data_IF_117405061329
#
_entry.id   IF_117405061329
#
_cell.length_a   1.000
_cell.length_b   1.000
_cell.length_c   1.000
_cell.angle_alpha   90.00
_cell.angle_beta   90.00
_cell.angle_gamma   90.00
#
_symmetry.space_group_name_H-M   'P 1'
#
loop_
_entity.id
_entity.type
_entity.pdbx_description
1 polymer ?
#
# COMPACT_ATOMS: atom_id res chain seq x y z
N UNK A 1 -11.34 15.12 10.60
CA UNK A 1 -10.57 14.57 10.11
C UNK A 1 -10.76 12.72 10.22
N UNK A 2 -10.62 11.98 9.40
CA UNK A 2 -11.50 10.88 9.43
C UNK A 2 -10.07 9.93 9.41
N UNK A 3 -9.60 8.70 9.93
CA UNK A 3 -8.78 7.96 10.28
C UNK A 3 -8.64 6.59 9.90
N UNK A 4 -9.04 6.03 8.90
CA UNK A 4 -9.29 4.60 8.88
C UNK A 4 -8.49 3.58 9.19
N UNK A 5 -8.28 2.28 9.97
CA UNK A 5 -6.91 1.77 9.90
C UNK A 5 -7.86 0.59 9.52
N UNK A 6 -6.82 -0.43 8.29
CA UNK A 6 -7.16 -1.60 8.04
C UNK A 6 -5.67 -2.72 8.51
N UNK A 7 -6.20 -3.42 9.10
CA UNK A 7 -4.64 -4.55 9.17
C UNK A 7 -5.75 -6.14 8.47
N UNK A 8 -4.81 -6.85 7.73
CA UNK A 8 -5.21 -7.78 7.33
C UNK A 8 -3.99 -8.70 7.42
N UNK A 9 -4.30 -9.86 7.53
CA UNK A 9 -3.48 -11.40 7.41
C UNK A 9 -3.52 -12.03 6.76
N UNK A 10 -2.60 -12.41 5.59
CA UNK A 10 -2.95 -13.29 4.78
C UNK A 10 -2.89 -14.79 5.18
N UNK A 11 -3.47 -16.19 4.57
CA UNK A 11 -3.10 -17.41 4.78
C UNK A 11 -2.02 -17.47 3.90
N UNK A 12 -1.07 -18.64 4.37
CA UNK A 12 -0.14 -19.06 3.27
C UNK A 12 -0.36 -19.47 1.33
N UNK A 13 0.42 -18.72 0.41
CA UNK A 13 0.12 -19.68 -0.41
C UNK A 13 -1.27 -19.06 -1.66
N UNK A 14 -1.26 -17.74 -0.43
CA UNK A 14 -2.52 -16.96 -1.29
C UNK A 14 -2.49 -16.03 -2.07
N UNK A 15 -3.08 -16.50 -3.29
CA UNK A 15 -3.35 -14.75 -4.19
C UNK A 15 -4.70 -13.97 -3.74
N UNK A 16 -4.60 -12.74 -3.50
CA UNK A 16 -5.39 -11.49 -2.99
C UNK A 16 -5.31 -10.43 -3.40
N UNK A 17 -6.38 -10.41 -4.15
CA UNK A 17 -6.67 -8.57 -4.97
C UNK A 17 -7.54 -7.93 -3.63
N UNK A 18 -6.76 -6.55 -3.18
CA UNK A 18 -7.03 -5.89 -2.41
C UNK A 18 -7.55 -4.63 -3.06
N UNK A 19 -9.07 -3.63 -2.90
CA UNK A 19 -9.31 -2.09 -3.63
C UNK A 19 -9.42 -1.31 -2.47
N UNK A 20 -9.58 -0.62 -1.89
CA UNK A 20 -9.84 0.47 -1.36
C UNK A 20 -9.83 1.54 -1.78
N UNK A 21 -11.06 2.63 -1.32
CA UNK A 21 -11.67 3.69 -1.77
C UNK A 21 -11.50 4.45 -0.36
N UNK A 22 -11.62 5.36 -0.44
CA UNK A 22 -11.31 6.75 0.84
C UNK A 22 -12.43 7.74 0.51
N UNK A 23 -12.32 8.11 1.59
CA UNK A 23 -13.36 9.70 1.33
C UNK A 23 -12.26 10.51 1.36
N UNK A 24 -12.87 11.50 1.15
CA UNK A 24 -11.74 13.21 0.86
C UNK A 24 -11.01 13.57 2.71
N UNK A 25 -10.06 13.77 2.00
CA UNK A 25 -9.45 14.62 3.94
C UNK A 25 -9.18 13.76 5.05
N UNK A 26 -8.51 12.42 4.39
CA UNK A 26 -8.60 11.25 5.18
C UNK A 26 -6.96 11.40 5.59
N UNK A 27 -6.99 10.17 6.74
CA UNK A 27 -5.49 9.74 6.94
C UNK A 27 -5.40 8.43 7.55
N UNK A 28 -5.28 7.64 6.13
CA UNK A 28 -5.61 5.85 6.55
C UNK A 28 -4.62 5.36 6.54
N UNK A 29 -4.52 4.18 7.56
CA UNK A 29 -3.51 3.62 7.89
C UNK A 29 -4.04 2.23 7.59
N UNK A 30 -3.06 1.35 6.30
CA UNK A 30 -2.93 -0.05 6.08
C UNK A 30 -1.64 -0.94 6.43
N UNK A 31 -1.99 -1.91 7.25
CA UNK A 31 -0.75 -2.75 7.42
C UNK A 31 -1.48 -4.19 7.00
N UNK A 32 -0.39 -4.81 6.08
CA UNK A 32 -0.80 -6.29 5.40
C UNK A 32 0.61 -6.63 5.46
N UNK A 33 0.28 -7.85 6.47
CA UNK A 33 1.01 -9.12 6.22
C UNK A 33 1.36 -10.33 6.03
N UNK A 34 1.57 -10.78 5.31
CA UNK A 34 1.66 -11.70 4.36
C UNK A 34 3.13 -12.73 4.87
N UNK A 35 2.38 -14.24 4.87
CA UNK A 35 2.69 -15.16 4.68
C UNK A 35 3.66 -15.77 3.98
N UNK A 36 4.94 -16.55 3.56
CA UNK A 36 5.47 -17.22 2.41
C UNK A 36 4.87 -17.38 1.21
N UNK A 37 5.64 -17.03 -0.31
CA UNK A 37 4.78 -17.42 -1.23
C UNK A 37 3.50 -16.83 -1.66
N UNK A 38 3.24 -15.94 -1.05
CA UNK A 38 2.29 -15.11 -1.61
C UNK A 38 2.09 -13.71 -2.35
N UNK A 39 1.26 -13.66 -3.49
CA UNK A 39 1.07 -12.71 -4.24
C UNK A 39 0.18 -11.92 -4.66
N UNK A 40 0.24 -10.91 -3.60
CA UNK A 40 -1.13 -9.63 -3.20
C UNK A 40 -0.85 -8.08 -4.45
N UNK A 41 -2.03 -8.04 -4.57
CA UNK A 41 -2.15 -6.95 -5.53
C UNK A 41 -3.15 -5.65 -4.93
N UNK A 42 -2.77 -4.69 -4.18
CA UNK A 42 -3.09 -3.66 -3.55
C UNK A 42 -3.25 -2.60 -4.89
N UNK A 43 -4.65 -2.20 -4.53
CA UNK A 43 -5.04 -0.57 -5.56
C UNK A 43 -5.75 0.05 -4.25
N UNK A 44 -4.91 1.10 -4.61
CA UNK A 44 -5.69 2.10 -3.59
C UNK A 44 -5.67 3.52 -4.24
N UNK A 45 -7.19 4.02 -4.24
CA UNK A 45 -7.75 5.19 -4.65
C UNK A 45 -7.94 5.91 -3.82
N UNK A 46 -7.36 7.55 -3.56
CA UNK A 46 -7.28 8.71 -2.79
C UNK A 46 -7.84 9.33 -3.73
N UNK A 47 -8.87 9.98 -2.71
CA UNK A 47 -9.55 11.67 -3.01
C UNK A 47 -8.49 12.44 -2.84
N UNK A 48 -8.80 13.66 -3.11
CA UNK A 48 -7.51 14.90 -2.60
C UNK A 48 -7.53 15.46 -1.26
N UNK A 49 -6.23 15.72 -1.00
CA UNK A 49 -5.87 16.10 0.64
C UNK A 49 -5.43 15.22 1.42
N UNK A 50 -5.44 13.98 1.06
CA UNK A 50 -5.44 12.24 1.95
C UNK A 50 -3.39 12.27 1.94
N UNK A 51 -3.26 11.49 3.25
CA UNK A 51 -1.69 11.26 3.77
C UNK A 51 -2.23 9.83 4.34
N UNK A 52 -1.79 8.87 3.68
CA UNK A 52 -1.71 7.46 3.51
C UNK A 52 -1.11 6.73 4.59
N UNK A 53 -0.79 6.28 5.03
CA UNK A 53 0.75 5.70 5.75
C UNK A 53 -0.12 4.29 5.09
N UNK A 54 1.21 3.48 4.47
CA UNK A 54 1.17 1.89 4.24
C UNK A 54 2.26 0.91 4.63
N UNK A 55 1.84 -0.24 5.41
CA UNK A 55 3.32 -0.82 5.61
C UNK A 55 2.75 -2.14 5.31
N UNK A 56 3.82 -3.01 4.72
CA UNK A 56 3.54 -3.89 4.24
C UNK A 56 4.83 -4.78 5.06
N UNK A 57 4.57 -6.02 5.38
CA UNK A 57 5.49 -6.73 5.87
C UNK A 57 5.15 -8.32 5.31
N UNK A 58 6.71 -8.41 4.52
CA UNK A 58 6.98 -9.80 3.59
C UNK A 58 8.19 -10.18 4.12
N UNK A 59 7.41 -11.98 3.97
CA UNK A 59 8.15 -13.14 4.60
C UNK A 59 9.10 -13.43 2.58
N UNK A 60 9.95 -14.35 2.64
CA UNK A 60 10.72 -14.43 1.86
C UNK A 60 9.65 -15.30 0.31
N UNK A 61 10.35 -15.01 -0.80
CA UNK A 61 9.58 -15.43 -2.08
C UNK A 61 8.46 -14.69 -2.33
N UNK A 62 8.10 -13.47 -1.86
CA UNK A 62 7.10 -12.81 -1.71
C UNK A 62 6.70 -11.77 -3.58
N UNK A 63 5.77 -11.62 -4.05
CA UNK A 63 5.70 -10.88 -5.29
C UNK A 63 4.21 -9.91 -5.19
N UNK A 64 5.20 -8.62 -4.15
CA UNK A 64 3.94 -7.75 -4.33
C UNK A 64 3.33 -6.89 -5.11
N UNK A 65 2.14 -6.25 -5.14
CA UNK A 65 1.57 -5.37 -6.67
C UNK A 65 1.31 -3.99 -5.78
N UNK A 66 2.00 -2.84 -5.34
CA UNK A 66 0.92 -2.06 -5.28
C UNK A 66 0.88 -0.74 -5.69
N UNK A 67 -0.44 -0.38 -6.37
CA UNK A 67 -0.94 0.50 -7.14
C UNK A 67 -1.57 1.87 -6.63
N UNK A 68 -1.13 3.10 -6.43
CA UNK A 68 -1.51 3.90 -5.86
C UNK A 68 -1.69 5.39 -6.75
N UNK A 69 -3.68 5.67 -6.93
CA UNK A 69 -3.90 6.60 -7.28
C UNK A 69 -4.40 7.68 -6.85
N UNK A 70 -3.60 8.76 -7.08
CA UNK A 70 -3.88 10.19 -6.35
C UNK A 70 -4.33 11.40 -7.24
N UNK A 71 -4.91 11.85 -6.65
CA UNK A 71 -5.63 13.29 -7.56
C UNK A 71 -5.14 14.58 -7.49
N UNK A 72 -5.01 14.68 -6.42
CA UNK A 72 -4.32 16.07 -5.77
C UNK A 72 -3.68 16.24 -4.39
N UNK A 73 -2.41 17.22 -4.12
CA UNK A 73 -2.28 17.34 -2.60
C UNK A 73 -2.04 16.06 -1.75
N UNK A 74 -1.38 15.37 -2.27
CA UNK A 74 -1.80 13.17 -1.09
C UNK A 74 -0.13 13.53 -0.86
N UNK A 75 0.11 13.14 0.24
CA UNK A 75 1.56 13.07 0.54
C UNK A 75 2.03 11.43 1.34
N UNK A 76 2.23 10.54 0.41
CA UNK A 76 1.73 8.69 0.93
C UNK A 76 3.21 8.34 2.03
N UNK A 77 3.20 7.54 2.92
CA UNK A 77 4.25 6.91 3.42
C UNK A 77 4.31 5.96 2.94
N UNK A 78 5.07 5.20 2.32
CA UNK A 78 4.69 3.61 2.34
C UNK A 78 6.42 3.00 2.59
N UNK A 79 6.03 2.01 3.63
CA UNK A 79 7.11 1.45 3.69
C UNK A 79 6.80 -0.41 3.48
N UNK A 80 8.06 -0.49 2.74
CA UNK A 80 7.98 -2.49 2.45
C UNK A 80 9.53 -2.73 3.73
N UNK A 81 8.69 -3.99 4.15
CA UNK A 81 9.85 -4.80 5.24
C UNK A 81 9.81 -6.00 4.35
N UNK A 82 10.92 -6.38 3.62
CA UNK A 82 11.13 -7.83 3.12
C UNK A 82 12.77 -8.39 2.99
N UNK A 83 12.61 -9.37 2.48
CA UNK A 83 14.17 -10.16 2.71
C UNK A 83 14.43 -9.53 1.36
N UNK A 84 15.75 -9.96 0.67
CA UNK A 84 16.12 -9.51 -0.73
C UNK A 84 15.78 -10.71 -1.73
N UNK A 85 15.16 -11.48 -1.56
CA UNK A 85 14.68 -12.69 -2.52
C UNK A 85 12.95 -12.05 -2.58
N UNK A 86 12.59 -10.84 -2.18
CA UNK A 86 11.59 -10.02 -2.88
C UNK A 86 11.49 -9.28 -3.43
N UNK A 87 10.37 -9.42 -5.14
CA UNK A 87 10.44 -8.05 -5.83
C UNK A 87 9.54 -7.54 -6.07
N UNK A 88 9.36 -6.36 -5.09
CA UNK A 88 8.20 -5.29 -5.31
C UNK A 88 7.74 -4.57 -6.27
N UNK A 89 6.49 -4.47 -7.05
CA UNK A 89 6.05 -3.78 -7.89
C UNK A 89 5.46 -2.78 -7.40
N UNK A 90 5.55 -1.19 -7.42
CA UNK A 90 5.33 -0.28 -7.04
C UNK A 90 4.68 0.56 -8.26
N UNK A 91 3.86 1.07 -8.25
CA UNK A 91 3.56 2.25 -9.42
C UNK A 91 2.83 3.69 -8.83
N UNK A 92 3.11 4.41 -8.59
CA UNK A 92 2.22 5.79 -8.21
C UNK A 92 1.85 6.70 -9.35
N UNK A 93 0.32 6.63 -9.35
CA UNK A 93 -0.27 7.80 -10.78
C UNK A 93 -0.48 8.63 -10.14
N UNK A 94 0.23 9.94 -9.49
CA UNK A 94 0.09 11.30 -8.66
C UNK A 94 0.53 12.46 -9.72
N UNK A 95 -0.73 13.63 -9.89
CA UNK A 95 0.00 14.57 -9.76
C UNK A 95 1.63 15.50 -9.21
N UNK A 96 2.07 16.71 -10.05
CA UNK A 96 3.45 16.76 -9.62
C UNK A 96 3.32 17.31 -7.67
N UNK A 97 2.30 18.11 -7.64
CA UNK A 97 2.08 18.41 -6.20
C UNK A 97 1.70 17.24 -5.02
N UNK A 98 2.24 15.97 -5.35
CA UNK A 98 2.09 15.33 -4.21
C UNK A 98 3.75 14.84 -3.97
N UNK A 99 3.72 14.38 -2.77
CA UNK A 99 5.09 14.10 -2.22
C UNK A 99 5.41 12.67 -1.67
N UNK A 100 5.79 11.59 -1.70
CA UNK A 100 5.74 10.51 -1.65
C UNK A 100 6.86 10.33 -0.53
N UNK A 101 7.21 9.40 0.27
CA UNK A 101 7.83 8.97 0.74
C UNK A 101 7.80 7.39 0.81
N UNK A 102 9.26 6.71 0.14
CA UNK A 102 8.82 5.34 0.01
C UNK A 102 10.02 4.75 0.91
N UNK A 103 9.94 3.97 1.75
CA UNK A 103 11.09 3.13 2.17
C UNK A 103 10.71 1.51 1.80
N UNK A 104 12.01 0.90 1.40
CA UNK A 104 11.83 -0.70 0.77
C UNK A 104 13.12 -1.33 2.02
#
# INVERSE_FOLDING_TARGET
SYTPSLRLYQPPSCTTNLRLYQPPSCTPSLRLYQPPSCTPNLRLYQPPFCTPSIRLYQPPSCTPNLRLYQPRSCTPSIRLYQPPSCTPNLRLYQPRSCTPSIRL
#
